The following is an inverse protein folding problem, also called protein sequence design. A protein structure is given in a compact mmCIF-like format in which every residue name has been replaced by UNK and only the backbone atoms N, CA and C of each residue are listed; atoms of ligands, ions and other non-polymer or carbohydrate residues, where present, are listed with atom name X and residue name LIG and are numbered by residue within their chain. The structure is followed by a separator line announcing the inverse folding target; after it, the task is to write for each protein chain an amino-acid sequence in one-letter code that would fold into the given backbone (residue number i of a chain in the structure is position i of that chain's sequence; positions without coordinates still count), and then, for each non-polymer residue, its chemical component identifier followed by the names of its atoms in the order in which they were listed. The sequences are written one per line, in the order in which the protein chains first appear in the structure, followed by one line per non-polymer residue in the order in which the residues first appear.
data_IF_643978633408
#
_entry.id   IF_643978633408
#
_cell.length_a   1.000
_cell.length_b   1.000
_cell.length_c   1.000
_cell.angle_alpha   90.00
_cell.angle_beta   90.00
_cell.angle_gamma   90.00
#
_symmetry.space_group_name_H-M   'P 1'
#
loop_
_entity.id
_entity.type
_entity.pdbx_description
1 polymer ?
#
# COMPACT_ATOMS: atom_id res chain seq x y z
N UNK A 1 -5.35 8.44 -49.05
CA UNK A 1 -6.05 8.35 -47.96
C UNK A 1 -5.66 8.60 -46.64
N UNK A 2 -6.00 10.04 -46.32
CA UNK A 2 -5.25 10.45 -45.56
C UNK A 2 -5.71 10.27 -44.12
N UNK A 3 -4.57 9.88 -43.25
CA UNK A 3 -4.34 10.00 -42.00
C UNK A 3 -4.15 11.34 -41.40
N UNK A 4 -5.24 12.14 -40.95
CA UNK A 4 -4.98 13.45 -40.13
C UNK A 4 -5.03 13.19 -39.04
N UNK A 5 -3.67 13.25 -38.60
CA UNK A 5 -3.62 12.83 -37.07
C UNK A 5 -3.91 14.46 -36.43
N UNK A 6 -5.21 14.35 -35.97
CA UNK A 6 -5.80 15.43 -34.82
C UNK A 6 -5.58 14.88 -33.61
N UNK A 7 -4.96 15.74 -33.06
CA UNK A 7 -4.59 15.83 -31.84
C UNK A 7 -5.96 15.45 -31.08
N UNK A 8 -6.00 14.44 -30.21
CA UNK A 8 -7.20 14.09 -29.64
C UNK A 8 -6.92 14.69 -28.04
N UNK A 9 -7.14 15.73 -27.40
CA UNK A 9 -6.75 16.14 -26.25
C UNK A 9 -7.35 15.18 -25.48
N UNK A 10 -8.89 14.74 -25.32
CA UNK A 10 -9.69 13.84 -24.47
C UNK A 10 -8.61 12.48 -24.33
N UNK A 11 -7.70 11.67 -25.39
CA UNK A 11 -7.36 10.53 -25.36
C UNK A 11 -5.92 10.82 -24.27
N UNK A 12 -5.40 11.83 -25.03
CA UNK A 12 -3.87 12.60 -24.73
C UNK A 12 -4.33 12.78 -22.78
N UNK A 13 -5.10 13.32 -22.36
CA UNK A 13 -5.54 13.47 -21.02
C UNK A 13 -6.27 12.17 -20.13
N UNK A 14 -6.82 11.19 -20.83
CA UNK A 14 -6.82 10.35 -20.29
C UNK A 14 -5.69 9.18 -20.18
N UNK A 15 -4.15 9.40 -20.53
CA UNK A 15 -3.39 8.51 -20.77
C UNK A 15 -2.31 9.31 -19.83
N UNK A 16 -1.74 10.29 -20.14
CA UNK A 16 -0.64 11.22 -19.36
C UNK A 16 -1.25 12.55 -18.22
N UNK A 17 -2.90 12.41 -17.91
CA UNK A 17 -3.20 13.65 -17.29
C UNK A 17 -2.78 13.48 -15.56
N UNK A 18 -2.07 12.54 -15.31
CA UNK A 18 -1.75 12.59 -13.85
C UNK A 18 -0.54 12.97 -13.77
N UNK A 19 0.65 12.35 -14.88
CA UNK A 19 1.76 13.22 -14.92
C UNK A 19 1.89 14.49 -15.17
N UNK A 20 0.85 15.24 -15.63
CA UNK A 20 0.43 16.90 -15.83
C UNK A 20 0.22 17.21 -14.55
N UNK A 21 -0.87 16.51 -13.92
CA UNK A 21 -1.57 17.35 -12.16
C UNK A 21 0.19 17.17 -11.86
N UNK A 22 0.41 16.27 -11.29
CA UNK A 22 1.65 15.99 -10.76
C UNK A 22 2.94 17.15 -10.98
N UNK A 23 2.68 17.36 -12.41
CA UNK A 23 3.95 18.37 -12.93
C UNK A 23 3.78 20.01 -12.46
N UNK A 24 2.56 20.37 -12.49
CA UNK A 24 1.33 21.41 -11.85
C UNK A 24 1.61 21.49 -10.17
N UNK A 25 1.46 20.50 -9.72
CA UNK A 25 1.43 20.29 -8.33
C UNK A 25 2.93 21.06 -7.91
N UNK A 26 3.95 20.15 -8.54
CA UNK A 26 5.13 20.46 -8.13
C UNK A 26 5.62 22.10 -8.20
N UNK A 27 5.43 22.45 -9.85
CA UNK A 27 5.54 24.04 -9.74
C UNK A 27 4.82 24.52 -8.95
N UNK A 28 3.50 24.70 -8.70
CA UNK A 28 2.69 25.86 -7.99
C UNK A 28 3.74 25.44 -6.51
N UNK A 29 3.62 24.22 -5.87
CA UNK A 29 4.32 24.17 -4.31
C UNK A 29 6.01 24.51 -4.08
N UNK A 30 6.08 24.17 -5.34
CA UNK A 30 7.81 24.68 -5.23
C UNK A 30 7.91 26.38 -5.52
N UNK A 31 7.23 26.97 -5.94
CA UNK A 31 7.01 28.71 -6.37
C UNK A 31 6.78 29.04 -4.94
N UNK A 32 5.56 28.62 -4.14
CA UNK A 32 4.94 28.94 -2.94
C UNK A 32 5.69 28.63 -1.93
N UNK A 33 5.98 27.38 -1.79
CA UNK A 33 6.45 26.63 -0.60
C UNK A 33 8.21 26.51 -0.66
N UNK A 34 8.85 26.65 -1.21
CA UNK A 34 10.57 26.30 -1.58
C UNK A 34 10.44 25.84 -0.42
N UNK A 35 11.11 27.13 0.29
CA UNK A 35 11.57 26.51 1.89
C UNK A 35 11.36 24.95 2.53
N UNK A 36 9.81 24.25 2.09
CA UNK A 36 9.22 23.28 2.56
C UNK A 36 9.06 22.38 1.79
N UNK A 37 9.06 22.47 0.77
CA UNK A 37 8.27 21.39 -0.72
C UNK A 37 9.55 20.69 -1.42
N UNK A 38 10.57 21.71 -2.19
CA UNK A 38 11.62 21.16 -2.51
C UNK A 38 12.68 21.07 -1.94
N UNK A 39 12.73 20.20 -0.02
CA UNK A 39 13.74 20.05 0.85
C UNK A 39 13.69 18.59 0.16
N UNK A 40 15.43 18.70 0.39
CA UNK A 40 15.89 17.03 0.18
C UNK A 40 15.05 15.93 1.30
N UNK A 41 14.84 16.16 2.54
CA UNK A 41 14.46 16.13 3.46
C UNK A 41 12.74 15.50 2.95
N UNK A 42 12.07 16.67 2.22
CA UNK A 42 10.66 16.77 2.14
C UNK A 42 10.80 15.29 0.90
N UNK A 43 11.18 15.55 -0.13
CA UNK A 43 11.41 14.68 -1.32
C UNK A 43 12.14 13.03 -0.22
N UNK A 44 12.97 13.15 0.33
CA UNK A 44 13.10 11.57 0.52
C UNK A 44 12.02 11.17 1.36
N UNK A 45 11.01 12.08 2.10
CA UNK A 45 9.92 11.24 2.95
C UNK A 45 8.47 11.21 2.21
N UNK A 46 8.32 11.55 1.15
CA UNK A 46 7.39 11.34 -0.38
C UNK A 46 7.68 10.01 -0.80
N UNK A 47 9.57 9.84 -1.49
CA UNK A 47 9.39 8.25 -1.88
C UNK A 47 9.71 7.40 -0.47
N UNK A 48 9.73 7.65 0.75
CA UNK A 48 9.62 6.68 1.97
C UNK A 48 7.97 6.28 2.22
N UNK A 49 7.13 7.20 2.09
CA UNK A 49 5.95 6.98 1.97
C UNK A 49 4.61 6.00 0.50
N UNK A 50 5.32 6.77 -0.44
CA UNK A 50 5.02 6.26 -1.56
C UNK A 50 5.41 4.71 -1.34
N UNK A 51 7.24 4.05 -1.14
CA UNK A 51 7.44 3.13 -1.02
C UNK A 51 6.83 1.72 -0.16
N UNK A 52 6.10 2.32 0.66
CA UNK A 52 5.32 1.23 1.61
C UNK A 52 4.31 1.02 0.63
N UNK A 53 3.22 1.74 -0.08
CA UNK A 53 2.27 1.36 -0.77
C UNK A 53 2.50 0.50 -2.52
N UNK A 54 3.68 1.11 -2.82
CA UNK A 54 4.69 0.30 -4.00
C UNK A 54 4.98 -1.30 -3.94
N UNK A 55 5.36 -1.33 -2.45
CA UNK A 55 5.87 -2.63 -1.75
C UNK A 55 4.32 -3.37 -1.24
N UNK A 56 3.24 -2.99 -1.08
CA UNK A 56 2.10 -3.63 -0.83
C UNK A 56 1.33 -4.34 -2.16
N UNK A 57 1.43 -3.44 -3.23
CA UNK A 57 0.86 -3.35 -4.65
C UNK A 57 1.07 -4.72 -5.30
N UNK A 58 2.86 -4.64 -4.85
CA UNK A 58 3.80 -5.77 -5.51
C UNK A 58 3.42 -6.92 -4.77
N UNK A 59 2.58 -6.84 -3.17
CA UNK A 59 2.72 -8.66 -2.75
C UNK A 59 0.87 -8.62 -2.99
N UNK A 60 -0.01 -7.33 -3.55
CA UNK A 60 -1.24 -7.67 -4.09
C UNK A 60 -1.21 -8.60 -5.50
N UNK A 61 -0.59 -7.88 -6.48
CA UNK A 61 -0.35 -8.80 -7.63
C UNK A 61 -0.22 -10.01 -8.08
N UNK A 62 0.54 -11.02 -6.98
CA UNK A 62 0.14 -12.42 -6.43
C UNK A 62 -1.34 -12.54 -6.48
N UNK A 63 -2.07 -11.68 -5.37
CA UNK A 63 -3.61 -12.01 -5.49
C UNK A 63 -4.49 -11.91 -6.58
N UNK A 64 -4.17 -10.72 -7.14
CA UNK A 64 -4.78 -10.11 -8.56
C UNK A 64 -4.35 -11.61 -9.81
N UNK A 65 -3.49 -12.19 -9.78
CA UNK A 65 -3.04 -13.23 -10.44
C UNK A 65 -3.85 -14.40 -10.82
N UNK A 66 -4.31 -14.59 -9.17
CA UNK A 66 -5.45 -16.14 -8.42
C UNK A 66 -6.43 -15.32 -8.93
N UNK A 67 -7.33 -14.37 -9.41
CA UNK A 67 -8.40 -13.53 -9.77
C UNK A 67 -8.64 -13.41 -8.20
N UNK A 68 -7.88 -13.20 -7.51
CA UNK A 68 -8.72 -12.95 -5.90
C UNK A 68 -8.34 -11.32 -5.98
N UNK A 69 -9.06 -10.96 -4.35
CA UNK A 69 -8.66 -9.33 -4.36
C UNK A 69 -8.22 -9.19 -2.44
N UNK A 70 -7.16 -8.66 -2.45
CA UNK A 70 -7.25 -8.83 -0.80
C UNK A 70 -7.27 -7.37 -0.16
N UNK A 71 -8.42 -7.47 0.72
CA UNK A 71 -9.01 -6.27 0.89
C UNK A 71 -8.53 -6.09 2.72
N UNK A 72 -7.68 -7.21 2.97
CA UNK A 72 -6.64 -6.57 4.39
C UNK A 72 -5.76 -6.83 4.69
N UNK A 73 -5.20 -5.92 3.82
CA UNK A 73 -3.45 -5.53 3.29
C UNK A 73 -3.47 -4.72 4.34
N UNK A 74 -3.99 -3.60 4.28
CA UNK A 74 -4.34 -2.25 4.78
C UNK A 74 -3.80 -2.68 6.74
N UNK A 75 -5.28 -3.52 7.16
CA UNK A 75 -5.17 -3.98 8.62
C UNK A 75 -4.41 -4.99 9.15
N UNK A 76 -3.69 -5.90 7.95
CA UNK A 76 -2.69 -7.03 8.40
C UNK A 76 -1.53 -5.69 8.82
N UNK A 77 -1.13 -4.90 7.98
CA UNK A 77 0.18 -3.83 7.87
C UNK A 77 -0.40 -3.13 9.08
N UNK A 78 -1.33 -2.74 9.55
CA UNK A 78 -1.81 -2.26 11.09
C UNK A 78 -1.26 -2.80 12.05
N UNK A 79 -1.56 -4.13 11.74
CA UNK A 79 -1.71 -5.11 13.07
C UNK A 79 -0.09 -5.20 13.41
N UNK A 80 0.46 -5.78 11.81
CA UNK A 80 1.84 -6.12 12.23
C UNK A 80 3.03 -4.63 12.71
N UNK A 81 2.84 -4.07 12.54
CA UNK A 81 3.14 -2.86 12.63
C UNK A 81 3.11 -2.37 14.31
N UNK A 82 2.03 -2.35 14.74
CA UNK A 82 1.44 -2.28 16.37
C UNK A 82 2.39 -3.13 16.70
N UNK A 83 2.32 -4.89 16.38
CA UNK A 83 2.99 -5.62 17.09
C UNK A 83 4.65 -5.46 17.40
N UNK A 84 5.06 -4.74 15.83
CA UNK A 84 6.70 -4.36 15.96
C UNK A 84 6.94 -3.21 17.28
N UNK A 85 6.12 -2.51 17.14
CA UNK A 85 6.24 -0.96 17.95
C UNK A 85 5.57 -1.47 19.16
N UNK A 86 4.70 -2.63 19.90
CA UNK A 86 5.05 -2.85 21.39
C UNK A 86 5.94 -3.75 21.59
N UNK A 87 6.59 -4.88 20.95
CA UNK A 87 7.86 -5.10 20.94
C UNK A 87 9.29 -4.25 21.34
N UNK A 88 9.26 -3.47 20.41
CA UNK A 88 10.13 -2.76 20.51
C UNK A 88 9.86 -1.54 21.95
N UNK A 89 8.69 -1.64 22.24
CA UNK A 89 8.48 -0.52 23.63
C UNK A 89 8.78 -1.50 25.02
N UNK A 90 8.35 -2.90 24.65
CA UNK A 90 8.83 -4.11 25.81
C UNK A 90 10.24 -4.40 25.90
N UNK A 91 11.36 -3.52 25.10
CA UNK A 91 12.78 -4.16 25.37
C UNK A 91 13.34 -5.03 24.90
N UNK A 92 12.55 -5.55 23.15
CA UNK A 92 13.03 -6.82 22.89
C UNK A 92 13.65 -5.94 21.20
N UNK A 93 14.91 -6.44 21.52
CA UNK A 93 16.00 -6.07 19.90
C UNK A 93 15.05 -5.35 18.75
N UNK A 94 15.42 -4.13 18.14
CA UNK A 94 14.38 -3.64 17.37
C UNK A 94 14.86 -4.99 15.74
N UNK A 95 15.14 -5.41 15.48
CA UNK A 95 15.90 -6.64 14.43
C UNK A 95 14.73 -7.73 14.74
N UNK A 96 14.78 -7.95 15.81
CA UNK A 96 13.81 -9.19 16.86
C UNK A 96 12.62 -8.46 16.41
N UNK A 97 12.41 -7.57 16.95
CA UNK A 97 10.79 -6.64 16.54
C UNK A 97 10.54 -6.99 15.79
N UNK A 98 11.33 -6.33 14.48
CA UNK A 98 10.88 -6.27 13.19
C UNK A 98 10.48 -7.87 12.53
N UNK A 99 11.38 -8.90 13.03
CA UNK A 99 11.02 -10.49 12.10
C UNK A 99 9.66 -10.92 12.66
N UNK A 100 9.86 -11.22 14.11
CA UNK A 100 8.74 -11.36 14.70
C UNK A 100 7.57 -10.57 14.20
N UNK A 101 6.88 -8.85 14.50
CA UNK A 101 6.06 -8.39 14.03
C UNK A 101 5.54 -7.98 12.57
N UNK A 102 6.51 -8.04 11.83
CA UNK A 102 6.33 -7.75 10.18
C UNK A 102 6.43 -9.07 9.61
N UNK A 103 7.44 -10.14 9.87
CA UNK A 103 7.42 -11.14 8.90
C UNK A 103 6.89 -12.63 9.26
N UNK A 104 6.71 -12.51 11.00
CA UNK A 104 6.14 -14.01 11.53
C UNK A 104 4.08 -13.67 11.72
N UNK A 105 4.45 -12.53 11.97
CA UNK A 105 2.85 -12.00 12.53
C UNK A 105 2.19 -11.61 10.97
N UNK A 106 2.41 -10.80 10.31
CA UNK A 106 2.18 -10.39 9.08
C UNK A 106 1.95 -11.84 7.59
N UNK A 107 3.20 -12.31 7.61
CA UNK A 107 3.05 -13.93 6.59
C UNK A 107 2.17 -14.53 7.44
N UNK A 108 1.77 -15.20 8.55
CA UNK A 108 1.15 -15.79 9.56
C UNK A 108 -0.90 -14.99 9.12
N UNK A 109 -0.59 -13.93 9.44
CA UNK A 109 -1.98 -13.46 9.32
C UNK A 109 -2.47 -13.39 7.62
N UNK A 110 -1.82 -13.11 6.73
CA UNK A 110 -1.37 -13.39 4.67
C UNK A 110 -2.04 -15.09 4.85
N UNK A 111 -1.51 -16.09 5.39
CA UNK A 111 -1.29 -17.52 5.38
C UNK A 111 -3.14 -18.17 5.73
N UNK A 112 -3.43 -17.43 7.21
CA UNK A 112 -4.57 -17.79 7.32
C UNK A 112 -5.61 -17.36 6.36
N UNK A 113 -5.34 -16.10 5.80
CA UNK A 113 -6.66 -15.67 4.85
C UNK A 113 -6.28 -16.47 3.59
N UNK A 114 -5.27 -17.05 2.97
CA UNK A 114 -5.14 -18.00 2.26
C UNK A 114 -5.78 -19.61 2.38
N UNK A 115 -5.04 -20.00 3.91
CA UNK A 115 -6.00 -21.19 4.20
C UNK A 115 -7.56 -21.33 4.63
N UNK A 116 -7.77 -19.97 4.79
CA UNK A 116 -9.33 -19.65 4.90
C UNK A 116 -10.28 -19.97 3.30
N UNK A 117 -9.43 -19.40 2.36
CA UNK A 117 -9.87 -19.49 0.69
C UNK A 117 -10.07 -20.99 0.53
N UNK A 118 -8.80 -21.26 0.75
CA UNK A 118 -8.76 -23.03 0.25
C UNK A 118 -9.75 -23.39 0.99
N UNK A 119 -9.58 -23.91 2.27
CA UNK A 119 -10.40 -24.22 3.05
C UNK A 119 -12.00 -24.43 3.02
N UNK A 120 -12.86 -23.18 2.72
CA UNK A 120 -13.84 -22.78 2.78
C UNK A 120 -14.72 -22.74 1.57
N UNK A 121 -13.40 -22.58 0.08
CA UNK A 121 -13.91 -22.45 -0.93
C UNK A 121 -14.86 -21.23 -1.93
N UNK A 122 -14.50 -20.11 -0.41
CA UNK A 122 -15.41 -18.60 -0.50
C UNK A 122 -14.57 -17.83 -1.22
N UNK A 123 -14.93 -17.25 -1.77
CA UNK A 123 -14.71 -16.11 -2.98
C UNK A 123 -13.64 -15.26 -1.90
N UNK A 124 -12.35 -14.84 -2.19
CA UNK A 124 -11.28 -13.81 -1.38
C UNK A 124 -11.77 -13.05 -0.89
N UNK A 125 -12.33 -12.29 -1.90
CA UNK A 125 -13.28 -10.98 -1.53
C UNK A 125 -14.23 -11.02 -0.06
N UNK A 126 -14.63 -12.03 0.30
CA UNK A 126 -15.68 -11.88 1.19
C UNK A 126 -14.92 -12.55 2.54
N UNK A 127 -13.46 -13.76 2.24
CA UNK A 127 -12.67 -13.75 3.90
C UNK A 127 -11.84 -12.57 4.20
N UNK A 128 -11.35 -11.87 2.97
CA UNK A 128 -10.26 -10.55 3.58
C UNK A 128 -10.92 -9.49 4.12
N UNK A 129 -12.57 -8.88 3.60
CA UNK A 129 -13.45 -7.99 3.81
C UNK A 129 -13.64 -8.26 5.50
N UNK A 130 -13.84 -9.83 5.87
CA UNK A 130 -14.12 -10.13 7.20
C UNK A 130 -13.19 -10.18 8.16
N UNK A 131 -11.73 -10.78 7.39
CA UNK A 131 -11.04 -10.47 8.35
C UNK A 131 -10.34 -9.17 8.26
N UNK A 132 -10.28 -8.48 7.62
CA UNK A 132 -9.92 -7.24 7.59
C UNK A 132 -10.68 -6.25 8.87
N UNK A 133 -12.03 -6.75 9.00
CA UNK A 133 -12.46 -5.99 10.57
C UNK A 133 -12.32 -6.67 11.44
N UNK A 134 -11.78 -8.16 11.61
CA UNK A 134 -11.01 -8.86 12.90
C UNK A 134 -9.64 -7.99 13.22
N UNK A 135 -9.17 -8.04 12.35
CA UNK A 135 -7.81 -7.54 12.16
C UNK A 135 -7.56 -6.26 12.79
N UNK A 136 -8.43 -5.27 11.79
CA UNK A 136 -8.04 -3.71 12.18
C UNK A 136 -9.09 -3.91 13.45
N UNK A 137 -10.53 -4.60 14.21
CA UNK A 137 -10.61 -4.35 15.43
C UNK A 137 -9.43 -4.99 16.64
N UNK A 138 -8.59 -6.08 16.53
CA UNK A 138 -7.38 -6.20 17.18
C UNK A 138 -6.42 -5.03 17.25
N UNK A 139 -6.42 -3.97 16.24
CA UNK A 139 -5.62 -3.19 15.87
C UNK A 139 -5.72 -1.89 17.10
N UNK A 140 -7.24 -2.07 17.31
CA UNK A 140 -7.32 -0.73 17.74
C UNK A 140 -7.44 -0.99 19.63
N UNK A 141 -6.91 -1.93 19.76
CA UNK A 141 -6.73 -1.99 21.51
C UNK A 141 -5.34 -2.26 21.57
#
# INVERSE_FOLDING_TARGET
MNNTTTFNFPQFWDKYGTFFILAIIVVIFGSISNQYFLTANNIKQIFLQSSVTVLIGMGEFFAILIAGIDLSVGAILALAGMVTAKLMVAGVDPILAVIIGSILVGGGLGAINGALVNYTGLHPFIITLGTNAIFRGITLV
#
